data_IF_886300084967
#
_entry.id   IF_886300084967
#
_cell.length_a   1.000
_cell.length_b   1.000
_cell.length_c   1.000
_cell.angle_alpha   90.00
_cell.angle_beta   90.00
_cell.angle_gamma   90.00
#
_symmetry.space_group_name_H-M   'P 1'
#
loop_
_entity.id
_entity.type
_entity.pdbx_description
1 polymer ?
#
# COMPACT_ATOMS: atom_id res chain seq x y z
N UNK A 1 -3.88 10.59 -16.79
CA UNK A 1 -4.92 8.97 -17.42
C UNK A 1 -5.30 8.12 -15.84
N UNK A 2 -4.11 7.99 -15.46
CA UNK A 2 -4.13 6.98 -14.25
C UNK A 2 -5.05 7.56 -12.92
N UNK A 3 -5.55 8.60 -12.96
CA UNK A 3 -6.09 9.10 -11.99
C UNK A 3 -7.57 8.89 -12.28
N UNK A 4 -7.84 9.02 -13.30
CA UNK A 4 -9.38 8.60 -13.92
C UNK A 4 -9.67 7.20 -14.54
N UNK A 5 -8.59 6.45 -14.57
CA UNK A 5 -8.80 5.12 -14.40
C UNK A 5 -8.78 4.43 -13.26
N UNK A 6 -8.36 5.08 -12.07
CA UNK A 6 -8.45 4.49 -10.99
C UNK A 6 -9.70 4.83 -10.23
N UNK A 7 -10.59 5.88 -10.30
CA UNK A 7 -11.87 6.59 -10.11
C UNK A 7 -12.96 6.14 -11.06
N UNK A 8 -13.02 5.78 -12.26
CA UNK A 8 -13.98 5.34 -13.81
C UNK A 8 -13.61 3.88 -13.49
N UNK A 9 -12.51 3.18 -13.22
CA UNK A 9 -13.05 1.75 -13.57
C UNK A 9 -13.97 0.86 -12.46
N UNK A 10 -15.12 0.64 -13.10
CA UNK A 10 -15.67 -0.77 -12.29
C UNK A 10 -14.86 -2.25 -12.46
N UNK A 11 -13.79 -1.97 -12.82
CA UNK A 11 -12.77 -2.83 -12.73
C UNK A 11 -11.02 -2.58 -12.77
N UNK A 12 -11.60 -2.02 -11.40
CA UNK A 12 -10.28 -2.24 -10.43
C UNK A 12 -10.27 -4.40 -10.26
N UNK A 13 -10.27 -4.75 -11.21
CA UNK A 13 -10.17 -6.53 -10.72
C UNK A 13 -8.76 -6.65 -11.19
N UNK A 14 -7.24 -5.56 -11.64
CA UNK A 14 -6.32 -6.20 -11.82
C UNK A 14 -5.27 -5.13 -11.70
N UNK A 15 -5.81 -3.97 -10.94
CA UNK A 15 -4.93 -2.27 -10.94
C UNK A 15 -4.26 -2.65 -9.77
N UNK A 16 -4.52 -3.35 -8.46
CA UNK A 16 -3.76 -3.10 -6.89
C UNK A 16 -3.02 -4.24 -6.66
N UNK A 17 -3.77 -5.28 -6.65
CA UNK A 17 -3.17 -6.46 -6.51
C UNK A 17 -2.02 -7.27 -7.51
N UNK A 18 -2.42 -6.54 -8.65
CA UNK A 18 -1.32 -7.39 -9.81
C UNK A 18 -0.30 -6.91 -9.96
N UNK A 19 0.48 -6.20 -9.86
CA UNK A 19 1.76 -5.53 -9.99
C UNK A 19 3.17 -6.15 -9.23
N UNK A 20 2.92 -7.51 -8.13
CA UNK A 20 3.86 -8.48 -8.02
C UNK A 20 2.75 -9.36 -8.47
N UNK A 21 2.73 -9.61 -10.21
CA UNK A 21 1.82 -11.28 -10.10
C UNK A 21 3.31 -12.02 -9.49
N UNK A 22 2.93 -12.88 -7.95
CA UNK A 22 3.77 -13.83 -8.02
C UNK A 22 3.60 -14.84 -9.51
N UNK A 23 3.76 -14.91 -10.12
CA UNK A 23 3.53 -15.89 -11.44
C UNK A 23 3.78 -17.36 -10.45
N UNK A 24 2.30 -17.69 -10.56
CA UNK A 24 1.40 -18.86 -9.79
C UNK A 24 2.77 -20.00 -9.26
N UNK A 25 3.68 -19.83 -9.73
CA UNK A 25 4.61 -20.81 -9.27
C UNK A 25 6.04 -20.52 -8.66
N UNK A 26 5.74 -19.00 -8.33
CA UNK A 26 6.80 -18.57 -7.57
C UNK A 26 6.36 -18.94 -5.65
N UNK A 27 7.94 -19.59 -5.28
CA UNK A 27 7.47 -20.23 -4.12
C UNK A 27 7.63 -18.95 -2.95
N UNK A 28 8.41 -17.73 -3.15
CA UNK A 28 9.15 -16.71 -2.21
C UNK A 28 8.52 -15.49 -2.65
N UNK A 29 8.46 -14.85 -1.37
CA UNK A 29 7.40 -13.86 -1.70
C UNK A 29 8.63 -12.26 -2.77
N UNK A 30 8.02 -11.55 -3.41
CA UNK A 30 8.94 -11.39 -4.34
C UNK A 30 9.99 -9.90 -3.88
N UNK A 31 9.34 -9.24 -2.68
CA UNK A 31 10.29 -8.26 -1.81
C UNK A 31 11.87 -8.89 -1.34
N UNK A 32 11.21 -9.85 -0.56
CA UNK A 32 12.27 -11.12 -0.07
C UNK A 32 13.16 -11.26 -0.67
N UNK A 33 13.01 -11.51 -2.17
CA UNK A 33 13.76 -11.71 -3.31
C UNK A 33 14.91 -10.76 -3.57
N UNK A 34 14.23 -9.47 -3.87
CA UNK A 34 15.30 -8.65 -3.74
C UNK A 34 16.12 -8.10 -2.76
N UNK A 35 15.74 -8.44 -1.19
CA UNK A 35 16.57 -8.22 -0.23
C UNK A 35 17.43 -9.22 -0.19
N UNK A 36 17.34 -10.36 -0.93
CA UNK A 36 18.37 -11.69 -0.56
C UNK A 36 19.29 -10.91 -1.97
N UNK A 37 18.50 -10.79 -3.03
CA UNK A 37 19.76 -10.15 -3.92
C UNK A 37 21.00 -9.28 -3.61
N UNK A 38 20.10 -8.41 -2.96
CA UNK A 38 21.11 -7.24 -2.33
C UNK A 38 22.32 -8.21 -1.54
N UNK A 39 21.77 -8.83 -0.81
CA UNK A 39 23.15 -9.51 0.32
C UNK A 39 23.95 -9.87 -0.37
N UNK A 40 23.28 -10.81 -1.52
CA UNK A 40 24.15 -11.61 -2.24
C UNK A 40 25.48 -10.77 -3.00
N UNK A 41 24.78 -9.82 -3.75
CA UNK A 41 25.93 -8.60 -4.08
C UNK A 41 26.58 -8.02 -3.32
N UNK A 42 26.33 -7.64 -2.20
CA UNK A 42 26.88 -6.85 -0.91
C UNK A 42 27.88 -8.35 -0.72
N UNK A 43 27.31 -9.66 -1.10
CA UNK A 43 28.82 -10.66 -0.29
C UNK A 43 29.65 -10.35 -1.52
N UNK A 44 29.37 -10.98 -2.40
CA UNK A 44 30.12 -10.85 -3.73
C UNK A 44 31.10 -9.35 -3.77
N UNK A 45 30.93 -8.44 -3.41
CA UNK A 45 31.62 -7.41 -2.98
C UNK A 45 32.34 -6.90 -1.92
N UNK A 46 32.15 -8.39 -0.56
CA UNK A 46 33.24 -8.81 0.01
C UNK A 46 34.26 -9.82 -0.35
N UNK A 47 34.20 -10.61 -1.58
CA UNK A 47 35.33 -11.62 -2.06
C UNK A 47 35.69 -11.16 -3.25
N UNK A 48 35.07 -10.05 -4.07
CA UNK A 48 36.17 -9.97 -5.47
C UNK A 48 37.16 -8.88 -5.36
N UNK A 49 37.92 -8.66 -7.34
CA UNK A 49 38.68 -8.49 -7.36
C UNK A 49 37.97 -6.50 -7.87
N UNK A 50 38.91 -5.29 -7.46
CA UNK A 50 38.19 -4.03 -8.00
C UNK A 50 37.94 -4.34 -9.71
N UNK A 51 38.33 -5.63 -10.19
CA UNK A 51 37.79 -5.09 -12.00
C UNK A 51 36.55 -5.62 -11.90
N UNK A 52 36.21 -6.81 -11.15
CA UNK A 52 34.60 -7.06 -11.37
C UNK A 52 33.64 -6.49 -10.74
N UNK A 53 34.12 -5.49 -9.43
CA UNK A 53 33.12 -4.23 -8.48
C UNK A 53 32.19 -3.98 -9.75
N UNK A 54 32.29 -3.14 -11.17
CA UNK A 54 31.52 -2.33 -11.54
C UNK A 54 30.31 -2.54 -11.78
N UNK A 55 30.32 -4.14 -12.25
CA UNK A 55 29.19 -4.87 -12.70
C UNK A 55 28.06 -5.06 -11.41
N UNK A 56 29.16 -5.93 -10.31
CA UNK A 56 28.07 -5.68 -8.77
C UNK A 56 27.60 -4.49 -8.68
N UNK A 57 28.14 -3.49 -8.58
CA UNK A 57 27.27 -2.10 -8.18
C UNK A 57 26.46 -2.01 -9.02
N UNK A 58 26.25 -2.38 -10.74
CA UNK A 58 25.43 -1.50 -11.67
C UNK A 58 24.15 -2.39 -11.25
N UNK A 59 24.49 -3.89 -10.53
CA UNK A 59 23.04 -5.05 -10.53
C UNK A 59 22.87 -4.12 -9.11
N UNK A 60 23.55 -4.09 -7.89
CA UNK A 60 23.07 -3.36 -6.69
C UNK A 60 22.32 -2.14 -6.74
N UNK A 61 22.70 -1.47 -7.73
CA UNK A 61 21.82 0.06 -7.62
C UNK A 61 20.30 -0.46 -8.74
N UNK A 62 20.52 -1.31 -9.53
CA UNK A 62 19.30 -1.83 -10.54
C UNK A 62 18.42 -2.03 -9.13
N UNK A 63 18.66 -3.18 -7.98
CA UNK A 63 17.72 -3.83 -6.86
C UNK A 63 17.25 -2.88 -6.20
N UNK A 64 18.51 -1.78 -5.77
CA UNK A 64 17.97 -0.73 -5.19
C UNK A 64 16.61 0.10 -5.63
N UNK A 65 16.77 0.36 -6.68
CA UNK A 65 15.95 1.24 -7.98
C UNK A 65 14.35 0.65 -7.57
N UNK A 66 14.56 -0.85 -7.63
CA UNK A 66 13.46 -1.78 -7.86
C UNK A 66 12.46 -1.63 -6.35
N UNK A 67 13.33 -1.67 -5.92
CA UNK A 67 13.00 -1.59 -4.06
C UNK A 67 12.17 0.09 -3.89
N UNK A 68 12.89 1.16 -4.31
CA UNK A 68 12.43 2.76 -4.13
C UNK A 68 11.39 2.32 -5.15
N UNK A 69 11.45 2.16 -5.43
CA UNK A 69 10.02 1.85 -7.01
C UNK A 69 8.82 0.70 -6.41
N UNK A 70 9.11 0.41 -5.58
CA UNK A 70 8.01 -0.57 -5.15
C UNK A 70 7.26 0.33 -4.10
N UNK A 71 8.43 0.85 -3.09
CA UNK A 71 7.91 1.87 -2.09
C UNK A 71 7.00 3.37 -2.30
N UNK A 72 7.62 3.60 -3.92
CA UNK A 72 6.99 4.90 -3.77
C UNK A 72 5.12 4.79 -4.63
N UNK A 73 5.24 3.67 -5.36
CA UNK A 73 4.22 2.81 -5.69
C UNK A 73 2.97 2.33 -4.94
N UNK A 74 3.35 1.98 -3.37
CA UNK A 74 2.77 1.61 -2.75
C UNK A 74 2.22 2.83 -2.09
N UNK A 75 2.67 3.74 -1.52
CA UNK A 75 2.59 5.13 -1.36
C UNK A 75 1.56 5.81 -2.45
N UNK A 76 1.62 6.01 -3.72
CA UNK A 76 1.12 6.47 -4.22
C UNK A 76 -0.31 5.73 -4.24
N UNK A 77 -0.63 4.58 -3.80
CA UNK A 77 -1.54 3.73 -3.88
C UNK A 77 -2.32 3.72 -2.87
N UNK A 78 -1.82 4.32 -1.30
CA UNK A 78 -2.43 4.32 -0.31
C UNK A 78 -2.64 5.84 -0.29
N UNK A 79 -1.78 6.54 -0.73
CA UNK A 79 -2.38 8.02 -1.14
C UNK A 79 -3.62 8.40 -1.92
N UNK A 80 -3.71 7.99 -2.80
CA UNK A 80 -5.12 7.66 -3.90
C UNK A 80 -6.14 7.09 -3.47
N UNK A 81 -6.27 5.93 -2.49
CA UNK A 81 -7.30 4.86 -1.81
C UNK A 81 -7.92 5.79 -0.80
N UNK A 82 -6.97 6.70 0.32
CA UNK A 82 -6.75 7.22 0.97
C UNK A 82 -7.82 8.56 0.58
N UNK A 83 -7.68 9.15 0.01
CA UNK A 83 -7.94 10.48 -0.81
C UNK A 83 -9.78 10.51 -0.96
N UNK A 84 -10.01 9.01 -2.18
CA UNK A 84 -11.03 8.79 -2.76
C UNK A 84 -12.42 7.97 -1.31
N UNK A 85 -11.56 7.51 -0.21
CA UNK A 85 -12.63 7.27 0.98
C UNK A 85 -12.62 8.46 1.72
N UNK A 86 -11.92 9.29 2.00
CA UNK A 86 -12.34 10.64 2.54
C UNK A 86 -13.20 11.15 1.68
N UNK A 87 -12.94 11.43 0.89
CA UNK A 87 -14.08 12.39 -0.51
C UNK A 87 -15.75 11.85 -0.30
N UNK A 88 -15.59 10.43 -0.32
CA UNK A 88 -16.98 9.14 -0.08
C UNK A 88 -17.48 9.78 1.27
N UNK A 89 -16.51 9.98 1.90
CA UNK A 89 -17.00 10.41 3.46
C UNK A 89 -17.43 11.30 3.79
N UNK A 90 -16.95 12.72 3.25
CA UNK A 90 -17.08 14.01 3.18
C UNK A 90 -18.62 14.16 1.92
N UNK A 91 -19.02 13.42 1.20
CA UNK A 91 -20.32 13.24 0.57
C UNK A 91 -21.29 12.86 1.43
N UNK A 92 -21.21 11.75 1.72
CA UNK A 92 -22.50 10.77 2.51
C UNK A 92 -22.64 11.41 4.05
N UNK A 93 -21.29 12.27 4.40
CA UNK A 93 -22.06 13.05 5.49
C UNK A 93 -22.56 14.10 5.51
N UNK A 94 -22.89 14.96 4.14
CA UNK A 94 -23.38 16.02 4.37
C UNK A 94 -25.29 16.07 4.63
N UNK A 95 -26.14 15.02 3.80
CA UNK A 95 -27.13 14.62 4.36
C UNK A 95 -27.30 14.46 5.89
N UNK A 96 -26.58 13.74 6.64
CA UNK A 96 -26.40 13.49 7.84
C UNK A 96 -26.34 14.58 8.62
N UNK A 97 -25.68 15.85 8.20
CA UNK A 97 -25.93 16.86 9.40
C UNK A 97 -27.59 17.62 9.04
N UNK A 98 -28.07 17.14 8.58
CA UNK A 98 -29.30 17.68 8.24
C UNK A 98 -30.17 16.50 8.61
N UNK A 99 -30.35 16.04 9.41
CA UNK A 99 -31.10 14.62 9.82
C UNK A 99 -32.59 14.82 9.41
N UNK A 100 -33.32 15.84 9.88
CA UNK A 100 -34.79 16.30 9.83
C UNK A 100 -35.35 16.45 8.46
N UNK A 101 -34.20 17.08 7.41
CA UNK A 101 -34.44 17.01 6.00
C UNK A 101 -34.33 15.67 5.54
N UNK A 102 -33.00 15.71 5.74
CA UNK A 102 -32.64 13.88 5.09
C UNK A 102 -34.30 12.72 5.57
N UNK A 103 -34.36 13.01 6.55
CA UNK A 103 -35.88 11.93 7.39
C UNK A 103 -37.19 12.38 5.99
N UNK A 104 -37.00 13.81 5.71
CA UNK A 104 -38.58 14.15 5.01
C UNK A 104 -38.23 13.82 3.68
N UNK A 105 -36.62 13.75 3.20
CA UNK A 105 -36.10 13.40 1.40
C UNK A 105 -37.04 11.81 1.51
N UNK A 106 -35.98 10.94 2.43
CA UNK A 106 -36.48 9.39 2.51
C UNK A 106 -37.84 9.04 2.51
N UNK A 107 -39.30 9.88 2.66
CA UNK A 107 -40.25 9.22 2.75
C UNK A 107 -40.51 9.01 0.92
N UNK A 108 -39.36 9.41 -0.30
CA UNK A 108 -39.83 9.92 -1.20
C UNK A 108 -39.23 8.47 -1.51
N UNK A 109 -40.22 7.38 -2.46
CA UNK A 109 -39.64 6.06 -2.64
C UNK A 109 -38.57 6.00 -3.64
N UNK A 110 -38.48 6.85 -4.98
CA UNK A 110 -37.73 6.97 -5.81
C UNK A 110 -36.30 7.38 -5.36
N UNK A 111 -36.46 8.40 -4.51
CA UNK A 111 -35.10 8.79 -3.64
C UNK A 111 -34.36 7.80 -2.53
N UNK A 112 -35.18 7.19 -1.82
CA UNK A 112 -34.35 6.28 -1.40
C UNK A 112 -34.01 5.09 -1.97
N UNK A 113 -34.66 4.47 -3.11
CA UNK A 113 -34.26 3.31 -3.86
C UNK A 113 -32.87 3.98 -4.96
N UNK A 114 -33.30 5.11 -5.41
CA UNK A 114 -31.43 5.61 -5.97
C UNK A 114 -30.24 5.81 -4.57
N UNK A 115 -30.55 6.39 -3.68
CA UNK A 115 -29.66 6.37 -2.38
C UNK A 115 -29.14 4.97 -2.22
N UNK A 116 -30.31 4.45 -1.89
CA UNK A 116 -30.14 2.44 -1.10
C UNK A 116 -29.02 1.78 -2.36
N UNK A 117 -29.02 1.90 -3.55
CA UNK A 117 -28.38 1.46 -4.85
C UNK A 117 -26.67 2.67 -5.09
N UNK A 118 -26.92 3.37 -4.63
CA UNK A 118 -25.82 4.25 -4.79
C UNK A 118 -24.87 3.92 -3.20
N UNK A 119 -25.31 3.51 -2.18
CA UNK A 119 -25.04 2.77 -1.05
C UNK A 119 -23.93 2.05 -1.08
N UNK A 120 -24.75 0.74 -2.04
CA UNK A 120 -24.31 -0.48 -2.38
C UNK A 120 -23.32 -0.66 -3.82
N UNK A 121 -22.89 0.71 -4.41
CA UNK A 121 -22.01 0.97 -4.96
C UNK A 121 -20.76 1.10 -4.46
N UNK A 122 -20.62 2.23 -2.97
CA UNK A 122 -19.91 2.98 -1.97
C UNK A 122 -19.43 1.45 -1.46
N UNK A 123 -19.80 0.39 -0.77
CA UNK A 123 -20.11 -0.69 -0.13
C UNK A 123 -18.91 -1.42 -1.26
N UNK A 124 -19.61 -1.72 -2.08
CA UNK A 124 -18.62 -2.85 -3.03
C UNK A 124 -17.02 -2.02 -3.25
N UNK A 125 -17.39 -0.88 -3.61
CA UNK A 125 -15.96 0.14 -3.42
C UNK A 125 -14.74 -0.04 -2.42
N UNK A 126 -15.65 0.23 -1.04
CA UNK A 126 -14.86 -0.20 0.10
C UNK A 126 -14.65 -1.60 0.63
N UNK A 127 -15.14 -2.61 -0.10
CA UNK A 127 -14.57 -3.67 0.25
C UNK A 127 -13.56 -4.48 -0.97
N UNK A 128 -13.27 -4.11 -2.07
CA UNK A 128 -12.31 -3.95 -2.71
C UNK A 128 -11.03 -3.54 -2.15
N UNK A 129 -11.36 -1.98 -1.77
CA UNK A 129 -10.26 -1.09 -1.43
C UNK A 129 -9.81 -1.29 -0.05
N UNK A 130 -10.62 -2.77 1.12
CA UNK A 130 -9.69 -3.09 2.09
C UNK A 130 -8.70 -4.40 1.86
N UNK A 131 -9.38 -5.17 0.85
CA UNK A 131 -8.78 -6.06 -0.24
C UNK A 131 -7.49 -5.56 -0.74
N UNK A 132 -7.75 -5.02 -0.56
CA UNK A 132 -6.43 -4.06 -1.65
C UNK A 132 -5.51 -3.86 -0.28
N UNK A 133 -5.53 -3.07 0.03
CA UNK A 133 -5.28 -3.01 1.73
C UNK A 133 -4.57 -3.64 2.49
N UNK A 134 -5.58 -4.87 2.80
CA UNK A 134 -4.66 -6.05 3.59
C UNK A 134 -3.48 -6.61 2.74
N UNK A 135 -3.63 -7.02 1.50
CA UNK A 135 -2.33 -7.58 0.34
C UNK A 135 -1.17 -6.60 0.57
N UNK A 136 -1.46 -5.03 0.15
CA UNK A 136 -0.19 -4.27 0.83
C UNK A 136 0.10 -4.27 2.24
N UNK A 137 -0.50 -4.31 2.93
CA UNK A 137 -0.02 -4.64 4.46
C UNK A 137 0.59 -6.21 4.44
N UNK A 138 0.48 -6.96 3.86
CA UNK A 138 1.18 -8.28 4.15
C UNK A 138 2.37 -8.04 3.08
N UNK A 139 2.80 -7.09 1.87
CA UNK A 139 4.04 -6.96 1.75
C UNK A 139 4.52 -6.29 2.06
N UNK A 140 4.26 -4.80 2.93
CA UNK A 140 4.91 -4.24 3.73
C UNK A 140 5.50 -4.89 4.81
N UNK A 141 5.17 -5.84 6.00
CA UNK A 141 5.31 -6.73 6.85
C UNK A 141 6.18 -7.69 6.29
N UNK A 142 6.43 -8.15 5.00
CA UNK A 142 7.32 -8.64 4.58
C UNK A 142 9.14 -8.12 4.13
N UNK A 143 8.24 -6.81 4.11
CA UNK A 143 9.24 -5.72 3.47
C UNK A 143 9.95 -5.71 4.88
N UNK A 144 9.13 -4.94 6.12
CA UNK A 144 10.19 -5.02 7.11
C UNK A 144 11.03 -5.70 7.66
N UNK A 145 10.38 -7.06 7.68
CA UNK A 145 11.13 -8.02 7.88
C UNK A 145 12.31 -8.29 7.18
N UNK A 146 12.23 -8.14 5.63
CA UNK A 146 13.29 -9.26 4.82
C UNK A 146 14.33 -7.79 5.24
N UNK A 147 14.10 -6.64 5.47
CA UNK A 147 14.76 -5.26 5.46
C UNK A 147 15.44 -5.12 6.73
N UNK A 148 15.22 -5.99 7.85
CA UNK A 148 15.81 -6.08 8.95
C UNK A 148 16.93 -6.76 8.93
N UNK A 149 16.31 -8.26 7.84
CA UNK A 149 17.37 -9.73 7.87
C UNK A 149 18.90 -8.86 7.39
N UNK A 150 18.40 -8.00 6.12
CA UNK A 150 19.50 -6.97 5.12
C UNK A 150 20.49 -6.10 6.12
N UNK A 151 19.49 -5.45 7.27
CA UNK A 151 20.28 -4.41 8.40
C UNK A 151 21.60 -5.68 9.37
N UNK A 152 20.97 -6.74 9.65
CA UNK A 152 21.53 -7.61 10.64
C UNK A 152 23.44 -8.05 9.66
N UNK A 153 22.98 -8.51 8.07
CA UNK A 153 23.97 -8.99 7.19
C UNK A 153 25.13 -7.53 7.17
N UNK A 154 24.41 -6.45 6.94
CA UNK A 154 24.98 -5.49 6.67
C UNK A 154 25.90 -4.79 7.92
N UNK A 155 25.35 -5.07 9.43
CA UNK A 155 26.21 -4.62 10.58
C UNK A 155 27.25 -5.79 10.58
N UNK A 156 26.96 -7.24 10.55
CA UNK A 156 28.02 -8.14 10.39
C UNK A 156 29.23 -7.75 9.37
N UNK A 157 29.04 -7.54 7.79
CA UNK A 157 29.85 -7.59 7.04
C UNK A 157 30.17 -6.00 7.80
N UNK A 158 30.15 -4.95 7.95
CA UNK A 158 30.90 -3.94 8.66
C UNK A 158 32.08 -4.28 9.73
N UNK A 159 31.68 -5.23 10.65
CA UNK A 159 32.49 -5.75 11.36
C UNK A 159 34.12 -6.52 11.11
N UNK A 160 33.97 -7.22 9.76
CA UNK A 160 34.79 -8.12 9.20
C UNK A 160 35.35 -7.35 7.83
N UNK A 161 34.95 -6.22 7.66
CA UNK A 161 35.98 -5.67 6.09
C UNK A 161 37.43 -5.10 6.39
N UNK A 162 38.37 -4.90 6.16
CA UNK A 162 39.32 -4.90 6.33
C UNK A 162 39.51 -3.17 5.73
N UNK A 163 39.85 -2.36 6.95
CA UNK A 163 40.06 -1.04 6.50
C UNK A 163 40.48 -0.40 5.40
N UNK A 164 40.96 -1.61 4.49
CA UNK A 164 42.31 -1.22 3.27
C UNK A 164 41.55 -0.59 2.31
N UNK A 165 39.71 -1.01 1.89
CA UNK A 165 39.03 -1.31 0.70
C UNK A 165 37.88 0.11 0.70
N UNK A 166 38.33 1.52 0.94
CA UNK A 166 37.49 2.74 0.80
C UNK A 166 36.44 2.54 -0.44
N UNK A 167 36.48 1.74 -1.63
CA UNK A 167 35.44 2.03 -2.61
C UNK A 167 34.56 0.83 -1.99
N UNK A 168 34.66 -0.33 -1.34
CA UNK A 168 33.63 -1.21 -1.11
C UNK A 168 32.89 -0.60 0.58
N UNK A 169 34.21 -0.24 1.51
CA UNK A 169 33.45 0.98 2.09
C UNK A 169 32.33 1.57 2.09
N UNK A 170 32.25 2.69 1.02
CA UNK A 170 31.57 3.52 0.66
C UNK A 170 30.37 2.98 0.40
N UNK A 171 30.36 1.82 -0.76
CA UNK A 171 28.73 1.16 -1.05
C UNK A 171 28.44 0.36 0.11
N UNK A 172 29.09 0.02 0.84
CA UNK A 172 28.36 -0.92 2.51
C UNK A 172 27.60 0.57 2.80
N UNK A 173 28.37 1.63 3.30
CA UNK A 173 28.03 3.14 3.76
C UNK A 173 26.93 3.41 3.17
N UNK A 174 26.57 3.43 1.39
CA UNK A 174 25.34 3.39 0.99
C UNK A 174 24.34 3.02 1.09
N UNK A 175 24.92 1.70 1.23
CA UNK A 175 23.33 0.47 1.26
C UNK A 175 22.86 0.85 2.25
N UNK A 176 23.65 0.62 3.87
CA UNK A 176 23.36 0.78 5.14
C UNK A 176 22.24 2.72 5.35
N UNK A 177 22.89 3.19 4.49
CA UNK A 177 22.37 4.38 4.49
C UNK A 177 20.33 3.54 4.00
N UNK A 178 20.30 3.05 2.18
CA UNK A 178 19.28 2.75 1.74
C UNK A 178 18.50 2.04 2.52
N UNK A 179 18.82 1.08 3.79
CA UNK A 179 18.45 -0.10 4.25
C UNK A 179 17.70 0.89 5.47
N UNK A 180 18.33 1.70 6.27
CA UNK A 180 17.65 2.67 7.20
C UNK A 180 16.39 3.41 6.58
N UNK A 181 16.49 3.81 5.72
CA UNK A 181 15.60 4.78 5.00
C UNK A 181 14.48 4.05 4.31
N UNK A 182 14.45 2.89 4.13
CA UNK A 182 13.60 1.68 3.61
C UNK A 182 13.02 1.29 5.10
N UNK A 183 13.48 1.03 5.95
CA UNK A 183 12.78 0.82 7.15
C UNK A 183 12.13 1.82 7.52
N UNK A 184 12.56 3.10 7.42
CA UNK A 184 11.48 4.05 8.36
C UNK A 184 10.57 4.18 7.41
N UNK A 185 10.35 4.16 5.68
CA UNK A 185 9.84 4.48 5.08
C UNK A 185 8.43 3.59 4.77
N UNK A 186 8.95 2.27 5.03
CA UNK A 186 8.02 0.85 5.06
C UNK A 186 7.24 1.36 6.45
N UNK A 187 7.67 1.82 7.62
CA UNK A 187 6.70 2.20 8.64
C UNK A 187 6.34 3.06 8.51
N UNK A 188 6.15 4.23 7.74
CA UNK A 188 5.27 5.17 7.83
C UNK A 188 4.25 4.56 6.40
N UNK A 189 4.72 3.72 5.98
CA UNK A 189 3.32 3.02 4.80
C UNK A 189 2.64 2.32 5.36
N UNK A 190 3.25 1.96 6.59
CA UNK A 190 2.47 0.81 7.47
C UNK A 190 1.21 1.30 8.36
N UNK A 191 1.51 2.70 8.33
CA UNK A 191 0.63 3.89 9.50
C UNK A 191 0.03 4.18 8.47
N UNK A 192 -0.06 4.35 7.51
CA UNK A 192 -0.90 4.91 6.15
C UNK A 192 -2.09 4.32 5.67
N UNK A 193 -1.37 2.71 6.12
CA UNK A 193 -2.05 1.38 5.97
C UNK A 193 -3.46 1.33 6.76
N UNK A 194 -2.96 1.74 8.38
CA UNK A 194 -3.69 1.52 8.89
C UNK A 194 -4.40 3.07 9.32
N UNK A 195 -4.00 4.06 8.53
CA UNK A 195 -5.09 5.64 8.73
C UNK A 195 -6.47 5.10 7.62
N UNK A 196 -5.75 4.41 6.47
CA UNK A 196 -6.67 3.87 5.36
C UNK A 196 -8.10 2.91 5.94
N UNK A 197 -7.38 1.78 6.82
CA UNK A 197 -8.53 1.24 7.27
C UNK A 197 -9.34 1.68 8.34
N UNK A 198 -8.73 2.92 9.40
CA UNK A 198 -9.82 3.53 9.89
C UNK A 198 -10.77 4.26 9.14
N UNK A 199 -10.52 4.93 7.80
CA UNK A 199 -11.17 5.76 7.31
C UNK A 199 -12.30 4.73 6.96
N UNK A 200 -11.85 3.40 6.39
CA UNK A 200 -12.66 2.81 5.55
C UNK A 200 -13.71 2.38 6.77
N UNK A 201 -13.26 1.56 7.98
CA UNK A 201 -14.60 1.59 9.02
C UNK A 201 -15.39 2.74 9.32
N UNK A 202 -15.03 3.94 9.03
CA UNK A 202 -15.84 5.29 9.08
C UNK A 202 -16.82 5.31 8.20
N UNK A 203 -16.75 4.84 6.58
CA UNK A 203 -17.20 4.93 5.59
C UNK A 203 -18.53 3.63 5.56
N UNK A 204 -17.88 2.56 6.44
CA UNK A 204 -19.12 1.39 6.40
C UNK A 204 -19.86 1.71 7.61
N UNK A 205 -19.78 2.56 8.68
CA UNK A 205 -20.74 3.30 9.42
C UNK A 205 -21.52 4.33 9.15
N UNK A 206 -20.95 4.82 8.06
CA UNK A 206 -22.09 5.85 7.01
C UNK A 206 -23.36 4.89 6.52
N UNK A 207 -22.45 4.66 5.81
CA UNK A 207 -23.42 3.69 4.39
C UNK A 207 -24.31 3.14 5.47
N UNK A 208 -23.99 2.61 6.97
CA UNK A 208 -24.66 1.30 6.76
C UNK A 208 -26.08 2.58 7.85
N UNK A 209 -25.79 3.52 8.28
CA UNK A 209 -26.51 4.67 8.41
C UNK A 209 -27.54 5.21 7.97
N UNK A 210 -27.10 5.07 6.75
CA UNK A 210 -27.96 5.95 5.72
C UNK A 210 -29.00 4.63 5.32
N UNK A 211 -28.56 3.45 5.24
CA UNK A 211 -29.02 2.19 4.70
C UNK A 211 -30.38 1.92 5.77
N UNK A 212 -30.03 2.15 7.42
CA UNK A 212 -30.63 1.79 8.21
C UNK A 212 -31.64 2.63 8.43
N UNK A 213 -32.02 4.00 8.07
CA UNK A 213 -32.64 5.25 8.17
C UNK A 213 -33.52 5.05 6.93
N UNK A 214 -32.99 4.65 5.64
CA UNK A 214 -33.91 4.51 4.58
C UNK A 214 -35.08 2.86 4.63
N UNK A 215 -34.40 1.81 5.14
CA UNK A 215 -35.19 0.85 5.70
C UNK A 215 -36.72 1.33 6.65
N UNK A 216 -36.12 2.27 8.04
CA UNK A 216 -36.95 3.13 8.78
C UNK A 216 -38.44 3.62 8.18
N UNK A 217 -37.82 4.60 6.97
CA UNK A 217 -38.65 5.27 5.94
C UNK A 217 -39.48 4.34 5.62
N UNK A 218 -38.77 3.09 4.82
CA UNK A 218 -39.98 2.34 4.30
C UNK A 218 -40.87 1.48 4.66
N UNK A 219 -40.74 1.29 6.17
CA UNK A 219 -41.49 0.69 6.96
C UNK A 219 -42.62 1.69 7.45
N UNK A 220 -42.35 2.88 7.63
CA UNK A 220 -43.73 4.03 8.04
C UNK A 220 -44.41 4.42 6.37
N UNK A 221 -43.96 3.99 5.74
CA UNK A 221 -44.66 4.00 4.43
C UNK A 221 -45.40 3.19 3.84
N UNK A 222 -45.62 1.85 4.69
CA UNK A 222 -46.44 0.53 4.30
C UNK A 222 -47.99 0.57 4.95
#
# INVERSE_FOLDING_TARGET
MRKRQLIEAERIEDGWAAKWKNAKSSKNHPFLKLMAQIVFGMHLLEQESPESTAEIVAILQAHVNETDSFLERTNEDFTIATKDIEERIRYLRMPMLHTDVFDVMLNDRKYRNELLLGNEKVERIAERTVKAMDSAMMDLDCGIRSTAELRLYLDGLSTRLPVGNRKVSQILSAMSGNEQGWNKYLHDLRSQGKYLGERLLTLSSITDEISRRAGAASRRNV
#
